data_IF_135673451778
#
_entry.id   IF_135673451778
#
_cell.length_a   1.000
_cell.length_b   1.000
_cell.length_c   1.000
_cell.angle_alpha   90.00
_cell.angle_beta   90.00
_cell.angle_gamma   90.00
#
_symmetry.space_group_name_H-M   'P 1'
#
loop_
_entity.id
_entity.type
_entity.pdbx_description
1 polymer ?
#
# COMPACT_ATOMS: atom_id res chain seq x y z
N UNK A 1 -14.44 -5.61 -2.37
CA UNK A 1 -14.06 -5.17 -2.46
C UNK A 1 -12.56 -5.19 -3.20
N UNK A 2 -12.06 -4.10 -3.42
CA UNK A 2 -11.46 -3.82 -5.06
C UNK A 2 -10.10 -3.60 -4.25
N UNK A 3 -9.00 -3.98 -4.37
CA UNK A 3 -7.62 -3.96 -4.62
C UNK A 3 -6.70 -4.09 -5.61
N UNK A 4 -5.71 -3.67 -5.95
CA UNK A 4 -4.96 -3.64 -6.96
C UNK A 4 -3.48 -3.31 -6.74
N UNK A 5 -2.59 -4.08 -7.07
CA UNK A 5 -0.94 -4.20 -6.90
C UNK A 5 -0.58 -2.86 -7.87
N UNK A 6 -0.05 -2.04 -7.23
CA UNK A 6 0.91 -1.11 -7.95
C UNK A 6 2.82 -1.21 -7.68
N UNK A 7 3.51 -0.74 -9.01
CA UNK A 7 4.85 -0.46 -9.08
C UNK A 7 5.15 0.22 -8.14
N UNK A 8 6.01 0.30 -7.18
CA UNK A 8 6.19 0.63 -5.80
C UNK A 8 6.66 2.29 -5.51
N UNK A 9 7.65 2.73 -6.92
CA UNK A 9 7.44 4.57 -7.05
C UNK A 9 7.01 5.03 -8.20
N UNK A 10 5.96 4.37 -8.84
CA UNK A 10 4.82 4.80 -9.65
C UNK A 10 4.29 6.20 -9.56
N UNK A 11 4.72 7.20 -9.70
CA UNK A 11 3.81 8.58 -9.38
C UNK A 11 2.63 8.77 -9.48
N UNK A 12 2.09 8.00 -10.35
CA UNK A 12 0.71 7.45 -10.63
C UNK A 12 -0.23 7.05 -9.21
N UNK A 13 0.54 6.44 -8.59
CA UNK A 13 -0.28 6.32 -7.00
C UNK A 13 -1.20 7.16 -6.35
N UNK A 14 -0.56 8.13 -6.25
CA UNK A 14 -0.80 9.82 -5.64
C UNK A 14 -2.95 9.85 -6.27
N UNK A 15 -3.21 9.19 -7.80
CA UNK A 15 -4.45 9.52 -8.18
C UNK A 15 -5.47 8.43 -7.44
N UNK A 16 -4.91 7.49 -6.43
CA UNK A 16 -5.97 6.47 -5.79
C UNK A 16 -6.01 6.90 -4.46
N UNK A 17 -5.53 8.29 -4.06
CA UNK A 17 -5.70 8.64 -2.62
C UNK A 17 -6.34 10.15 -2.95
N UNK A 18 -6.35 10.53 -4.27
CA UNK A 18 -7.27 12.04 -4.54
C UNK A 18 -8.60 11.93 -4.51
N UNK A 19 -9.03 12.70 -3.02
CA UNK A 19 -10.23 12.81 -3.01
C UNK A 19 -10.84 13.74 -4.07
N UNK A 20 -10.30 14.40 -4.63
CA UNK A 20 -10.65 15.99 -5.29
C UNK A 20 -11.14 15.33 -6.65
N UNK A 21 -10.16 14.34 -7.27
CA UNK A 21 -10.10 13.65 -8.84
C UNK A 21 -10.85 12.86 -8.71
N UNK A 22 -11.21 11.93 -7.57
CA UNK A 22 -11.99 10.81 -7.60
C UNK A 22 -13.39 11.17 -7.70
N UNK A 23 -14.23 10.19 -8.62
CA UNK A 23 -15.99 10.52 -7.94
C UNK A 23 -15.81 10.24 -6.56
N UNK A 24 -17.17 10.74 -6.40
CA UNK A 24 -17.69 10.67 -4.86
C UNK A 24 -16.47 10.36 -3.74
N UNK A 25 -15.38 11.23 -4.06
CA UNK A 25 -14.47 11.27 -3.20
C UNK A 25 -13.40 10.05 -2.38
N UNK A 26 -13.62 8.99 -3.47
CA UNK A 26 -12.83 8.02 -3.18
C UNK A 26 -11.94 7.62 -3.04
N UNK A 27 -11.18 6.46 -2.19
CA UNK A 27 -10.40 6.64 -2.26
C UNK A 27 -10.11 5.20 -2.60
N UNK A 28 -9.30 4.68 -3.85
CA UNK A 28 -8.98 3.56 -3.92
C UNK A 28 -7.91 2.54 -3.39
N UNK A 29 -8.04 1.30 -3.52
CA UNK A 29 -7.21 0.21 -2.84
C UNK A 29 -5.89 -0.40 -3.33
N UNK A 30 -5.08 0.85 -3.78
CA UNK A 30 -4.08 0.70 -4.25
C UNK A 30 -3.05 0.05 -3.11
N UNK A 31 -2.40 -0.94 -3.47
CA UNK A 31 -1.19 -1.67 -2.79
C UNK A 31 0.10 -2.17 -3.40
N UNK A 32 0.74 -1.88 -2.32
CA UNK A 32 2.43 -1.50 -2.63
C UNK A 32 3.21 -3.25 -3.58
N UNK A 33 3.75 -3.14 -4.39
CA UNK A 33 3.97 -3.85 -5.22
C UNK A 33 5.60 -3.57 -5.50
N UNK A 34 6.66 -4.74 -5.49
CA UNK A 34 7.91 -4.14 -5.26
C UNK A 34 8.72 -3.69 -6.61
N UNK A 35 7.99 -4.61 -7.68
CA UNK A 35 8.52 -4.76 -9.15
C UNK A 35 9.76 -5.27 -8.99
N UNK A 36 10.16 -5.81 -8.11
CA UNK A 36 11.71 -6.74 -8.13
C UNK A 36 11.60 -7.96 -9.35
N UNK A 37 12.87 -7.68 -9.68
CA UNK A 37 12.96 -8.26 -11.38
C UNK A 37 12.47 -7.82 -12.60
N UNK A 38 11.66 -6.40 -12.67
CA UNK A 38 11.66 -5.84 -13.43
C UNK A 38 13.50 -5.35 -13.65
N UNK A 39 13.14 -4.83 -14.97
CA UNK A 39 15.30 -4.65 -15.78
C UNK A 39 15.41 -3.22 -15.15
N UNK A 40 14.66 -2.61 -14.59
CA UNK A 40 14.79 -1.12 -13.94
C UNK A 40 15.17 -1.31 -12.07
N UNK A 41 14.91 -2.45 -11.83
CA UNK A 41 14.48 -2.42 -10.14
C UNK A 41 15.08 -4.29 -10.13
N UNK A 42 16.56 -3.45 -9.89
CA UNK A 42 17.93 -4.58 -9.56
C UNK A 42 17.94 -4.74 -8.28
N UNK A 43 17.42 -3.61 -7.43
CA UNK A 43 18.00 -3.64 -5.98
C UNK A 43 17.01 -3.54 -4.65
N UNK A 44 17.30 -4.81 -4.23
CA UNK A 44 15.84 -4.64 -3.36
C UNK A 44 15.60 -3.69 -2.17
N UNK A 45 16.69 -3.40 -1.80
CA UNK A 45 17.18 -2.29 -1.12
C UNK A 45 16.64 -1.21 -0.52
N UNK A 46 15.84 -0.41 -2.45
CA UNK A 46 15.87 0.63 -2.83
C UNK A 46 14.46 0.42 -2.74
N UNK A 47 13.42 -0.12 -2.75
CA UNK A 47 12.06 -0.48 -3.27
C UNK A 47 11.74 0.51 -2.26
N UNK A 48 11.48 0.19 -1.18
CA UNK A 48 10.43 1.13 -0.40
C UNK A 48 11.17 2.36 0.32
N UNK A 49 12.86 2.84 0.16
CA UNK A 49 13.13 4.27 -0.19
C UNK A 49 12.34 4.95 -1.23
N UNK A 50 12.78 4.43 -2.54
CA UNK A 50 12.28 4.86 -3.77
C UNK A 50 10.79 5.04 -3.54
N UNK A 51 9.49 4.16 -2.84
CA UNK A 51 8.41 4.47 -2.50
C UNK A 51 8.01 5.64 -2.13
N UNK A 52 8.47 5.80 -0.53
CA UNK A 52 9.12 6.16 -0.07
C UNK A 52 8.81 8.39 -0.30
N UNK A 53 9.67 8.00 -1.73
CA UNK A 53 9.72 9.48 -2.37
C UNK A 53 8.10 10.32 -2.65
N UNK A 54 7.72 8.97 -2.99
CA UNK A 54 5.55 9.85 -3.15
C UNK A 54 5.79 11.08 -2.04
N UNK A 55 5.92 10.64 -0.64
CA UNK A 55 5.76 11.20 0.28
C UNK A 55 6.68 12.40 0.12
N UNK A 56 8.11 12.45 0.35
CA UNK A 56 9.44 13.69 0.13
C UNK A 56 8.81 14.44 -0.81
N UNK A 57 8.13 14.59 -1.45
CA UNK A 57 7.96 14.65 -3.09
C UNK A 57 6.20 15.86 -2.91
N UNK A 58 6.05 15.56 -1.97
CA UNK A 58 4.60 15.92 -1.35
C UNK A 58 2.77 15.11 -1.96
N UNK A 59 3.54 14.11 -2.92
CA UNK A 59 2.50 14.03 -4.01
C UNK A 59 1.43 12.77 -3.13
N UNK A 60 1.63 12.18 -1.90
CA UNK A 60 0.80 11.61 -0.91
C UNK A 60 1.06 12.30 0.62
N UNK A 61 0.68 11.54 1.54
CA UNK A 61 0.50 12.00 2.90
C UNK A 61 1.24 10.55 3.40
N UNK A 62 1.79 10.99 4.75
CA UNK A 62 2.11 10.10 5.40
C UNK A 62 0.80 8.51 5.87
N UNK A 63 -0.06 8.98 5.91
CA UNK A 63 -1.03 8.29 6.17
C UNK A 63 -1.56 7.67 4.78
N UNK A 64 -1.30 7.90 3.59
CA UNK A 64 -1.95 7.60 2.63
C UNK A 64 -0.83 6.34 2.02
N UNK A 65 0.73 6.57 2.85
CA UNK A 65 1.83 5.88 2.56
C UNK A 65 1.68 4.49 3.05
N UNK A 66 1.25 4.80 4.38
CA UNK A 66 0.83 3.68 5.82
C UNK A 66 -0.20 2.70 5.04
N UNK A 67 -1.59 3.27 4.31
CA UNK A 67 -2.54 3.01 3.44
C UNK A 67 -1.87 1.99 2.42
N UNK A 68 -1.23 2.53 1.80
CA UNK A 68 0.12 2.07 0.62
C UNK A 68 0.30 0.93 0.87
N UNK A 69 0.74 0.70 1.97
CA UNK A 69 2.40 -0.08 2.23
C UNK A 69 1.70 -1.27 3.06
N UNK A 70 0.65 -1.22 3.32
CA UNK A 70 0.51 -1.60 5.04
C UNK A 70 -0.97 -2.18 5.17
N UNK A 71 -1.96 -0.84 5.13
CA UNK A 71 -3.71 -1.28 5.48
C UNK A 71 -3.96 -1.93 4.53
N UNK A 72 -3.58 -1.23 3.17
CA UNK A 72 -4.64 -1.84 1.99
C UNK A 72 -4.11 -3.37 1.93
N UNK A 73 -3.16 -3.45 1.89
CA UNK A 73 -2.65 -5.32 2.12
C UNK A 73 -2.86 -5.94 2.75
N UNK A 74 -3.10 -5.24 3.81
CA UNK A 74 -4.41 -6.23 4.97
C UNK A 74 -5.21 -6.53 4.88
N UNK A 75 -5.92 -5.43 4.67
CA UNK A 75 -7.53 -5.90 4.06
C UNK A 75 -7.70 -6.77 2.97
N UNK A 76 -7.01 -6.67 1.90
CA UNK A 76 -7.01 -7.30 0.47
C UNK A 76 -6.57 -8.94 1.00
N UNK A 77 -5.94 -9.26 2.06
CA UNK A 77 -5.56 -10.60 1.80
C UNK A 77 -6.21 -11.30 3.03
N UNK A 78 -6.25 -9.91 4.39
CA UNK A 78 -7.34 -10.82 5.78
C UNK A 78 -8.26 -10.89 5.56
N UNK A 79 -9.31 -9.67 4.35
CA UNK A 79 -10.75 -9.79 3.92
C UNK A 79 -11.16 -11.65 3.75
N UNK A 80 -10.25 -11.73 2.96
CA UNK A 80 -10.74 -13.43 2.54
C UNK A 80 -10.20 -14.85 3.83
N UNK A 81 -8.94 -14.36 4.05
CA UNK A 81 -8.47 -14.83 5.19
C UNK A 81 -8.21 -14.59 6.49
N UNK A 82 -8.76 -14.38 7.81
CA UNK A 82 -9.06 -13.31 8.70
C UNK A 82 -7.57 -14.12 9.48
N UNK A 83 -7.12 -15.41 8.94
CA UNK A 83 -5.99 -15.96 9.79
C UNK A 83 -4.26 -15.87 8.52
N UNK A 84 -4.31 -15.07 7.80
CA UNK A 84 -3.40 -14.64 6.60
C UNK A 84 -2.23 -14.86 7.14
N UNK A 85 -2.00 -13.58 8.35
CA UNK A 85 -1.15 -12.95 9.04
C UNK A 85 -0.60 -14.08 10.02
N UNK A 86 -1.40 -14.98 10.67
CA UNK A 86 -0.96 -16.03 11.80
C UNK A 86 0.03 -16.26 11.84
N UNK A 87 1.00 -16.47 12.76
CA UNK A 87 2.58 -17.09 12.90
C UNK A 87 3.60 -15.84 12.01
N UNK A 88 3.57 -14.44 11.57
CA UNK A 88 4.01 -13.92 10.83
C UNK A 88 4.78 -12.58 11.77
N UNK A 89 5.77 -12.12 11.92
CA UNK A 89 6.37 -11.26 12.75
C UNK A 89 5.48 -9.81 12.66
N UNK A 90 4.43 -9.59 11.75
CA UNK A 90 3.55 -8.96 12.01
C UNK A 90 1.99 -8.49 12.42
N UNK A 91 1.82 -9.99 12.88
CA UNK A 91 0.60 -10.60 13.62
C UNK A 91 0.23 -9.76 14.94
N UNK A 92 0.86 -9.12 15.03
CA UNK A 92 0.40 -8.29 16.56
C UNK A 92 -0.47 -6.94 15.79
N UNK A 93 0.48 -6.38 14.96
CA UNK A 93 0.32 -4.98 14.22
C UNK A 93 -0.89 -5.31 13.35
N UNK A 94 -1.37 -6.11 12.54
CA UNK A 94 -2.11 -6.70 11.52
C UNK A 94 -3.45 -6.36 12.31
N UNK A 95 -3.71 -7.47 14.04
CA UNK A 95 -4.52 -7.39 14.88
C UNK A 95 -5.58 -5.81 15.22
N UNK A 96 -3.68 -5.23 15.52
CA UNK A 96 -4.60 -4.00 15.93
C UNK A 96 -5.57 -3.06 14.62
N UNK A 97 -4.96 -3.50 13.55
CA UNK A 97 -5.68 -3.16 11.78
C UNK A 97 -6.82 -3.58 12.13
N UNK A 98 -6.86 -4.71 12.18
CA UNK A 98 -8.22 -5.18 11.91
C UNK A 98 -9.13 -5.64 12.93
N UNK A 99 -8.92 -4.82 14.24
CA UNK A 99 -9.75 -4.44 15.66
C UNK A 99 -10.35 -2.91 15.49
N UNK A 100 -10.12 -2.18 14.18
CA UNK A 100 -10.18 -1.40 14.25
C UNK A 100 -11.16 -0.63 12.93
N UNK A 101 -11.15 -1.85 12.35
CA UNK A 101 -12.05 -1.41 10.94
C UNK A 101 -13.48 -2.09 11.28
#
# INVERSE_FOLDING_TARGET
QFYFGCEADDPTNAWAFNRKANPFGARLGAVFGSDIGHFDVPDMTQVLPEAYELVEDGLISEDDFRDFVFTNPIKLWAGSNKNFFKGTAVESEVAKVLTSL
#
